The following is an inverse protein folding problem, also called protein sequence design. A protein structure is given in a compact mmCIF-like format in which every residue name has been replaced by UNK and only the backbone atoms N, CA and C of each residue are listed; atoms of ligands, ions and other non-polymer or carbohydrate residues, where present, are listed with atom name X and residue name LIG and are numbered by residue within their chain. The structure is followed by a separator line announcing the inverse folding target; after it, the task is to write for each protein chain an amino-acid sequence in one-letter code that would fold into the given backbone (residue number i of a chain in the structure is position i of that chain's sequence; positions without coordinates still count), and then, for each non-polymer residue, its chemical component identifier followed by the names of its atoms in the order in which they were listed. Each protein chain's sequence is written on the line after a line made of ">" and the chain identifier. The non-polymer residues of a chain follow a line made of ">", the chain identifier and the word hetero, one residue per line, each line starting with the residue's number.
data_IF_432616382618
#
_entry.id   IF_432616382618
#
_cell.length_a   1.000
_cell.length_b   1.000
_cell.length_c   1.000
_cell.angle_alpha   90.00
_cell.angle_beta   90.00
_cell.angle_gamma   90.00
#
_symmetry.space_group_name_H-M   'P 1'
#
loop_
_entity.id
_entity.type
_entity.pdbx_description
1 polymer ?
#
# COMPACT_ATOMS: atom_id res chain seq x y z
N UNK A 1 -10.24 46.47 33.10
CA UNK A 1 -11.52 45.54 33.47
C UNK A 1 -12.09 45.11 31.98
N UNK A 2 -12.83 43.87 31.65
CA UNK A 2 -14.02 43.61 30.81
C UNK A 2 -12.88 43.25 28.79
N UNK A 3 -13.30 42.18 28.47
CA UNK A 3 -13.57 42.04 27.10
C UNK A 3 -15.09 42.28 26.54
N UNK A 4 -15.74 41.72 25.48
CA UNK A 4 -14.99 41.41 23.77
C UNK A 4 -15.37 42.14 23.06
N UNK A 5 -15.17 41.92 21.92
CA UNK A 5 -15.43 41.10 20.81
C UNK A 5 -14.94 40.74 19.59
N UNK A 6 -15.04 39.38 18.72
CA UNK A 6 -14.79 39.24 17.79
C UNK A 6 -14.96 39.50 16.33
N UNK A 7 -14.13 39.12 14.89
CA UNK A 7 -13.69 38.29 14.88
C UNK A 7 -12.44 38.46 13.77
N UNK A 8 -11.51 37.49 12.88
CA UNK A 8 -11.91 36.04 12.19
C UNK A 8 -10.53 35.89 12.45
N UNK A 9 -10.42 34.29 11.65
CA UNK A 9 -9.80 33.43 11.49
C UNK A 9 -8.89 33.10 10.46
N UNK A 10 -7.76 33.47 10.40
CA UNK A 10 -6.22 31.99 9.12
C UNK A 10 -5.80 31.29 10.10
N UNK A 11 -5.67 30.48 10.31
CA UNK A 11 -4.71 29.41 11.25
C UNK A 11 -5.60 27.62 10.51
N UNK A 12 -4.82 26.89 9.96
CA UNK A 12 -4.63 25.68 9.86
C UNK A 12 -4.86 25.02 8.10
N UNK A 13 -3.47 24.50 7.66
CA UNK A 13 -3.30 23.87 6.60
C UNK A 13 -2.25 23.08 6.98
N UNK A 14 -1.33 23.06 7.98
CA UNK A 14 -0.25 22.37 8.66
C UNK A 14 -0.09 21.47 8.82
N UNK A 15 -1.01 20.47 8.97
CA UNK A 15 -1.20 18.92 9.79
C UNK A 15 -1.89 18.37 9.77
N UNK A 16 -2.64 17.92 8.13
CA UNK A 16 -3.35 17.14 7.74
C UNK A 16 -3.04 15.20 7.82
N UNK A 17 -2.09 15.11 7.56
CA UNK A 17 -1.49 13.60 7.61
C UNK A 17 -0.15 13.79 9.03
N UNK A 18 0.11 14.26 9.57
CA UNK A 18 1.03 14.30 10.93
C UNK A 18 0.49 14.49 12.32
N UNK A 19 -0.57 15.98 11.96
CA UNK A 19 -0.89 16.47 13.15
C UNK A 19 -1.97 16.25 13.83
N UNK A 20 -2.54 15.27 13.58
CA UNK A 20 -3.65 14.49 14.40
C UNK A 20 -2.86 13.82 16.18
N UNK A 21 -1.94 13.79 15.25
CA UNK A 21 -0.35 12.95 16.57
C UNK A 21 -0.48 14.31 17.79
N UNK A 22 -0.02 15.34 17.66
CA UNK A 22 0.12 15.94 18.45
C UNK A 22 -1.14 16.44 19.50
N UNK A 23 -1.99 16.91 18.93
CA UNK A 23 -3.38 17.43 19.86
C UNK A 23 -3.57 15.92 21.06
N UNK A 24 -3.31 14.79 20.51
CA UNK A 24 -3.66 13.77 21.39
C UNK A 24 -2.56 13.30 22.54
N UNK A 25 -1.51 14.14 22.46
CA UNK A 25 0.00 14.10 23.32
C UNK A 25 -0.20 14.75 24.13
N UNK A 26 -1.27 15.67 24.47
CA UNK A 26 -1.82 16.92 25.39
C UNK A 26 -2.58 16.32 26.98
N UNK A 27 -3.64 14.74 26.32
CA UNK A 27 -4.00 14.33 27.17
C UNK A 27 -3.46 13.14 27.96
N UNK A 28 -2.16 13.37 28.22
CA UNK A 28 -0.97 12.09 28.92
C UNK A 28 -1.57 12.14 30.27
N UNK A 29 -2.74 11.96 30.99
CA UNK A 29 -3.25 12.15 32.20
C UNK A 29 -4.00 10.74 32.96
N UNK A 30 -3.53 9.73 33.37
CA UNK A 30 -4.27 8.76 34.06
C UNK A 30 -5.38 7.61 33.31
N UNK A 31 -5.72 6.16 33.09
CA UNK A 31 -6.86 5.95 32.53
C UNK A 31 -8.17 5.86 33.46
N UNK A 32 -9.05 6.31 32.93
CA UNK A 32 -10.41 6.33 33.62
C UNK A 32 -11.31 5.36 32.21
N UNK A 33 -11.80 4.37 32.68
CA UNK A 33 -13.07 4.07 32.10
C UNK A 33 -14.44 4.74 31.72
N UNK A 34 -14.36 5.27 30.88
CA UNK A 34 -15.69 6.56 30.54
C UNK A 34 -16.29 5.93 28.82
N UNK A 35 -17.65 5.92 29.63
CA UNK A 35 -18.55 5.38 28.65
C UNK A 35 -18.45 6.15 27.27
N UNK A 36 -18.70 5.13 26.18
CA UNK A 36 -19.04 5.04 24.48
C UNK A 36 -20.33 6.20 24.41
N UNK A 37 -20.13 7.42 25.32
CA UNK A 37 -21.17 8.26 24.95
C UNK A 37 -21.79 9.13 23.37
N UNK A 38 -22.84 9.47 23.24
CA UNK A 38 -23.12 10.17 22.07
C UNK A 38 -21.97 11.28 21.58
N UNK A 39 -21.21 11.64 22.07
CA UNK A 39 -20.01 12.59 22.18
C UNK A 39 -19.13 12.20 21.24
N UNK A 40 -18.92 10.71 21.17
CA UNK A 40 -17.72 10.14 20.68
C UNK A 40 -17.87 9.57 19.48
N UNK A 41 -19.92 9.65 19.27
CA UNK A 41 -20.54 9.04 17.68
C UNK A 41 -20.74 10.15 16.78
N UNK A 42 -21.13 10.93 17.58
CA UNK A 42 -21.23 12.71 17.31
C UNK A 42 -19.45 13.35 16.56
N UNK A 43 -18.69 13.00 17.23
CA UNK A 43 -17.28 13.22 16.44
C UNK A 43 -16.96 12.40 15.24
N UNK A 44 -17.26 11.08 15.35
CA UNK A 44 -17.10 10.23 14.28
C UNK A 44 -17.84 10.19 13.04
N UNK A 45 -19.32 11.36 13.50
CA UNK A 45 -20.03 11.59 12.51
C UNK A 45 -19.51 12.63 11.68
N UNK A 46 -19.03 13.70 12.39
CA UNK A 46 -17.77 14.80 12.01
C UNK A 46 -16.70 14.67 10.86
N UNK A 47 -16.15 13.79 11.43
CA UNK A 47 -15.16 13.59 11.26
C UNK A 47 -14.78 12.84 9.65
N UNK A 48 -16.14 11.99 9.81
CA UNK A 48 -16.76 11.49 8.26
C UNK A 48 -16.46 12.04 6.98
N UNK A 49 -17.52 13.35 7.00
CA UNK A 49 -17.67 14.23 5.85
C UNK A 49 -15.63 14.90 5.93
N UNK A 50 -15.24 15.35 6.96
CA UNK A 50 -14.01 16.11 7.27
C UNK A 50 -12.69 15.12 6.53
N UNK A 51 -13.21 14.36 6.50
CA UNK A 51 -11.94 13.39 5.80
C UNK A 51 -12.13 13.25 4.62
N UNK A 52 -13.41 12.95 4.19
CA UNK A 52 -13.87 12.90 2.57
C UNK A 52 -13.33 13.85 1.49
N UNK A 53 -13.70 15.34 2.58
CA UNK A 53 -13.30 16.60 1.99
C UNK A 53 -11.72 16.18 1.45
N UNK A 54 -10.94 16.35 2.05
CA UNK A 54 -9.91 16.20 2.72
C UNK A 54 -8.98 14.90 2.11
N UNK A 55 -9.04 13.83 1.61
CA UNK A 55 -9.22 12.39 0.56
C UNK A 55 -9.51 13.09 -0.65
N UNK A 56 -10.39 14.14 -0.89
CA UNK A 56 -10.76 14.60 -2.34
C UNK A 56 -9.60 15.57 -2.57
N UNK A 57 -9.22 16.24 -1.67
CA UNK A 57 -8.56 17.19 -1.79
C UNK A 57 -6.70 16.78 -2.48
N UNK A 58 -6.57 15.44 -1.20
CA UNK A 58 -5.48 15.03 -1.74
C UNK A 58 -5.39 14.27 -3.28
N UNK A 59 -6.40 13.22 -3.31
CA UNK A 59 -6.29 12.16 -4.42
C UNK A 59 -6.73 13.05 -5.84
N UNK A 60 -7.06 13.76 -6.23
CA UNK A 60 -7.61 14.65 -6.98
C UNK A 60 -7.55 16.29 -7.54
N UNK A 61 -6.67 16.56 -6.79
CA UNK A 61 -6.12 17.97 -6.90
C UNK A 61 -4.58 18.30 -6.62
N UNK A 62 -4.44 19.80 -7.45
CA UNK A 62 -2.75 19.86 -7.01
C UNK A 62 -2.30 20.49 -6.04
N UNK A 63 -3.31 20.53 -4.98
CA UNK A 63 -3.33 20.66 -3.72
C UNK A 63 -2.90 19.66 -3.11
N UNK A 64 -2.93 18.45 -3.48
CA UNK A 64 -2.43 16.94 -2.56
C UNK A 64 -1.08 16.82 -3.84
N UNK A 65 -1.05 17.62 -4.71
CA UNK A 65 0.48 17.18 -5.39
C UNK A 65 0.94 18.09 -4.23
N UNK A 66 1.27 19.18 -4.21
CA UNK A 66 2.17 20.21 -3.10
C UNK A 66 2.18 19.55 -1.98
N UNK A 67 1.24 18.67 -1.33
CA UNK A 67 1.29 17.90 -0.17
C UNK A 67 2.48 17.02 -0.63
N UNK A 68 2.41 15.95 -1.24
CA UNK A 68 3.12 14.92 -2.00
C UNK A 68 4.55 15.16 -2.05
N UNK A 69 4.97 16.79 -2.80
CA UNK A 69 6.23 17.25 -2.99
C UNK A 69 6.60 17.92 -1.71
N UNK A 70 6.14 17.73 -0.87
CA UNK A 70 6.31 18.64 0.53
C UNK A 70 7.10 17.21 1.75
N UNK A 71 5.80 16.14 1.22
CA UNK A 71 6.42 14.35 1.94
C UNK A 71 7.62 14.32 1.49
N UNK A 72 7.82 14.39 0.03
CA UNK A 72 9.40 14.11 -0.46
C UNK A 72 10.27 15.18 -0.35
N UNK A 73 10.22 16.17 0.03
CA UNK A 73 11.57 16.76 0.84
C UNK A 73 11.82 16.25 1.96
N UNK A 74 10.53 16.33 2.91
CA UNK A 74 11.14 15.77 4.05
C UNK A 74 11.19 14.14 4.19
N UNK A 75 11.05 13.48 3.83
CA UNK A 75 11.36 12.22 3.17
C UNK A 75 12.84 12.15 2.99
N UNK A 76 13.05 12.87 1.88
CA UNK A 76 14.68 13.14 1.76
C UNK A 76 15.65 13.94 2.60
N UNK A 77 15.01 14.57 3.80
CA UNK A 77 15.91 15.03 4.06
C UNK A 77 15.96 14.39 5.89
N UNK A 78 15.00 13.50 6.02
CA UNK A 78 14.87 12.48 6.91
C UNK A 78 16.13 11.56 6.88
N UNK A 79 15.51 10.76 5.17
CA UNK A 79 16.76 10.01 4.57
C UNK A 79 17.05 9.99 3.61
N UNK A 80 18.35 10.52 3.17
CA UNK A 80 19.05 10.81 1.88
C UNK A 80 19.08 9.79 1.50
N UNK A 81 19.43 8.69 1.62
CA UNK A 81 19.66 7.20 1.38
C UNK A 81 18.73 6.34 0.86
N UNK A 82 17.46 7.39 1.08
CA UNK A 82 16.35 6.17 1.03
C UNK A 82 16.16 5.55 2.66
N UNK A 83 14.47 5.16 2.73
CA UNK A 83 14.06 4.63 4.22
C UNK A 83 14.58 3.29 4.55
N UNK A 84 15.23 2.69 3.56
CA UNK A 84 15.29 1.62 3.48
C UNK A 84 16.93 1.07 2.68
N UNK A 85 17.54 -0.09 3.23
CA UNK A 85 18.54 -0.63 2.39
C UNK A 85 18.14 -1.86 1.87
N UNK A 86 17.94 -1.78 0.22
CA UNK A 86 17.64 -2.79 -0.66
C UNK A 86 18.54 -3.46 -1.26
N UNK A 87 18.27 -4.64 -1.34
CA UNK A 87 18.99 -5.69 -2.35
C UNK A 87 18.77 -6.24 -3.68
N UNK A 88 18.73 -6.16 -4.65
CA UNK A 88 18.15 -6.75 -6.20
C UNK A 88 18.37 -8.34 -5.84
N UNK A 89 17.32 -8.33 -6.58
CA UNK A 89 16.57 -9.98 -6.47
C UNK A 89 16.77 -9.91 -8.38
N UNK A 90 17.66 -11.34 -8.20
CA UNK A 90 18.09 -11.39 -9.79
C UNK A 90 17.66 -12.86 -10.08
N UNK A 91 16.96 -13.48 -10.86
CA UNK A 91 16.45 -15.14 -11.18
C UNK A 91 16.34 -14.58 -12.76
N UNK A 92 17.28 -15.53 -13.39
CA UNK A 92 16.93 -15.88 -14.77
C UNK A 92 16.76 -14.30 -15.86
N UNK A 93 17.95 -13.41 -15.36
CA UNK A 93 17.63 -12.68 -16.09
C UNK A 93 16.92 -11.83 -16.61
N UNK A 94 16.37 -11.79 -15.15
CA UNK A 94 15.47 -10.65 -14.37
C UNK A 94 15.76 -10.30 -13.59
N UNK A 95 16.34 -8.49 -13.03
CA UNK A 95 16.55 -8.18 -11.74
C UNK A 95 15.38 -7.63 -11.50
N UNK A 96 14.94 -7.77 -10.36
CA UNK A 96 13.94 -6.31 -9.65
C UNK A 96 14.91 -5.70 -8.36
N UNK A 97 14.31 -4.14 -8.45
CA UNK A 97 15.33 -3.77 -7.36
C UNK A 97 14.17 -2.38 -6.92
N UNK A 98 13.81 -2.69 -5.85
CA UNK A 98 13.04 -2.01 -4.55
C UNK A 98 14.20 -0.74 -4.33
N UNK A 99 13.31 0.78 -5.08
CA UNK A 99 13.50 1.71 -4.81
C UNK A 99 12.85 2.83 -3.58
N UNK A 100 13.55 2.69 -2.35
CA UNK A 100 13.33 3.68 -1.15
C UNK A 100 12.36 4.62 -1.30
N UNK A 101 11.37 4.84 -1.33
CA UNK A 101 11.08 6.48 -1.84
C UNK A 101 10.14 6.97 -0.45
N UNK A 102 9.44 7.96 -0.77
CA UNK A 102 9.04 8.76 0.81
C UNK A 102 9.70 8.44 2.25
N UNK A 103 8.50 7.94 2.60
CA UNK A 103 8.95 7.46 4.65
C UNK A 103 9.04 6.25 4.59
N UNK A 104 8.74 5.00 4.14
CA UNK A 104 8.16 3.77 3.91
C UNK A 104 7.72 3.56 2.56
N UNK A 105 7.30 4.02 1.44
CA UNK A 105 7.03 3.69 -0.13
C UNK A 105 8.14 2.81 -0.70
N UNK A 106 7.94 1.89 -1.59
CA UNK A 106 8.76 1.43 -2.41
C UNK A 106 8.56 1.93 -4.15
N UNK A 107 9.21 2.35 -4.69
CA UNK A 107 8.69 1.89 -6.47
C UNK A 107 9.66 0.92 -7.02
N UNK A 108 9.28 -0.29 -7.94
CA UNK A 108 9.96 -0.90 -8.32
C UNK A 108 10.77 -1.08 -9.79
N UNK A 109 12.14 -1.35 -9.89
CA UNK A 109 12.83 -0.74 -11.34
C UNK A 109 13.12 -2.57 -11.35
N UNK A 110 12.13 -2.76 -12.40
CA UNK A 110 11.89 -4.12 -12.75
C UNK A 110 12.51 -4.21 -14.32
N UNK A 111 13.65 -4.81 -14.23
CA UNK A 111 14.86 -5.02 -15.76
C UNK A 111 14.70 -6.15 -16.27
N UNK A 112 14.82 -6.58 -17.49
CA UNK A 112 15.02 -7.41 -18.65
C UNK A 112 16.49 -7.50 -18.69
N UNK A 113 17.53 -8.20 -18.35
CA UNK A 113 18.90 -7.90 -18.66
C UNK A 113 19.42 -8.64 -19.93
N UNK A 114 18.67 -8.96 -20.51
CA UNK A 114 18.59 -9.54 -21.52
C UNK A 114 18.53 -8.53 -22.97
N UNK A 115 17.56 -7.42 -22.75
CA UNK A 115 17.68 -6.39 -23.77
C UNK A 115 17.82 -4.92 -23.10
N UNK A 116 17.97 -4.90 -21.77
CA UNK A 116 18.51 -3.68 -21.11
C UNK A 116 16.78 -2.93 -20.90
N UNK A 117 16.17 -3.14 -21.12
CA UNK A 117 14.42 -2.40 -21.28
C UNK A 117 14.25 -2.43 -19.56
N UNK A 118 13.50 -1.85 -18.88
CA UNK A 118 12.57 -1.78 -17.90
C UNK A 118 11.48 -1.08 -17.54
N UNK A 119 10.75 -2.09 -16.72
CA UNK A 119 9.63 -1.45 -16.51
C UNK A 119 9.97 -1.17 -15.16
N UNK A 120 8.81 -0.01 -14.71
CA UNK A 120 9.17 0.65 -13.19
C UNK A 120 7.46 0.84 -13.12
N UNK A 121 7.28 0.00 -11.36
CA UNK A 121 5.92 0.23 -10.93
C UNK A 121 6.17 1.17 -10.27
N UNK A 122 4.65 2.03 -10.02
CA UNK A 122 4.68 3.49 -8.88
C UNK A 122 5.92 3.90 -8.84
N UNK A 123 6.09 4.33 -9.33
CA UNK A 123 7.61 5.66 -9.47
C UNK A 123 7.05 6.79 -8.88
N UNK A 124 6.58 6.90 -7.22
CA UNK A 124 6.84 8.13 -6.74
C UNK A 124 7.41 8.97 -6.42
N UNK A 125 9.17 8.86 -6.26
CA UNK A 125 10.23 9.50 -6.89
C UNK A 125 11.13 9.73 -8.00
N UNK A 126 10.43 10.56 -9.05
CA UNK A 126 11.45 10.40 -10.57
C UNK A 126 12.69 10.61 -10.39
N UNK A 127 12.94 11.19 -9.51
CA UNK A 127 14.76 11.70 -9.22
C UNK A 127 15.05 10.38 -8.51
N UNK A 128 15.04 9.41 -7.94
CA UNK A 128 15.16 8.05 -7.36
C UNK A 128 14.98 7.02 -8.44
N UNK A 129 14.27 7.38 -8.90
CA UNK A 129 13.97 5.96 -10.12
C UNK A 129 15.07 6.68 -11.43
N UNK A 130 14.82 7.94 -11.79
CA UNK A 130 16.11 8.13 -12.80
C UNK A 130 17.25 7.72 -12.32
N UNK A 131 17.70 8.30 -11.12
CA UNK A 131 19.28 7.59 -10.84
C UNK A 131 19.77 6.25 -11.14
N UNK A 132 18.69 5.20 -10.23
CA UNK A 132 18.36 4.02 -10.73
C UNK A 132 18.72 3.63 -11.97
N UNK A 133 17.74 3.65 -12.54
CA UNK A 133 17.82 3.72 -14.37
C UNK A 133 19.02 4.10 -15.02
N UNK A 134 19.74 5.41 -14.51
CA UNK A 134 20.97 5.22 -14.67
C UNK A 134 22.36 4.54 -14.28
N UNK A 135 21.93 4.57 -13.24
CA UNK A 135 23.01 3.68 -11.96
C UNK A 135 23.17 2.28 -13.09
N UNK A 136 22.20 1.54 -13.67
CA UNK A 136 22.23 0.20 -14.26
C UNK A 136 22.12 0.22 -15.74
N UNK A 137 21.95 1.33 -16.30
CA UNK A 137 22.44 1.57 -17.56
C UNK A 137 21.23 0.88 -18.86
N UNK A 138 19.83 1.36 -18.26
CA UNK A 138 18.80 0.61 -19.08
C UNK A 138 17.82 1.78 -19.09
N UNK A 139 17.27 1.24 -20.40
CA UNK A 139 15.71 2.37 -21.06
C UNK A 139 14.50 2.09 -20.59
N UNK A 140 13.99 3.10 -19.68
CA UNK A 140 12.45 2.79 -19.01
C UNK A 140 11.42 2.86 -20.20
N UNK A 141 10.75 1.57 -20.57
CA UNK A 141 9.98 1.85 -21.28
C UNK A 141 8.45 1.66 -20.90
N UNK A 142 8.22 1.02 -19.75
CA UNK A 142 6.94 1.03 -19.26
C UNK A 142 6.88 2.06 -17.86
N UNK A 143 6.05 2.40 -17.28
CA UNK A 143 5.20 2.76 -15.66
C UNK A 143 3.95 1.91 -15.99
N UNK A 144 3.80 1.54 -14.72
CA UNK A 144 2.57 0.28 -14.32
C UNK A 144 2.41 0.61 -13.31
N UNK A 145 1.43 1.73 -13.22
CA UNK A 145 0.79 2.05 -11.87
C UNK A 145 -0.37 1.70 -11.13
N UNK A 146 -0.09 1.14 -9.99
CA UNK A 146 -0.78 0.42 -9.79
C UNK A 146 -2.38 1.29 -9.07
N UNK A 147 -2.26 2.35 -8.93
CA UNK A 147 -3.14 3.13 -8.39
C UNK A 147 -3.44 4.99 -7.83
N UNK A 148 -4.17 5.93 -7.99
CA UNK A 148 -3.67 7.32 -8.14
C UNK A 148 -3.13 8.06 -6.87
N UNK A 149 -3.54 7.17 -6.22
CA UNK A 149 -2.31 8.27 -4.93
C UNK A 149 -1.01 8.82 -5.38
N UNK A 150 -0.54 10.24 -5.08
CA UNK A 150 0.74 11.09 -5.38
C UNK A 150 1.95 9.97 -4.56
N UNK A 151 1.91 9.35 -3.50
CA UNK A 151 3.00 8.43 -3.46
C UNK A 151 3.25 7.25 -4.07
N UNK A 152 2.29 7.23 -4.94
CA UNK A 152 2.79 5.94 -6.42
C UNK A 152 3.21 6.74 -7.43
N UNK A 153 1.77 7.46 -7.99
CA UNK A 153 2.03 7.87 -9.31
C UNK A 153 2.34 9.31 -9.55
N UNK A 154 3.08 9.96 -8.19
CA UNK A 154 3.74 11.33 -8.26
C UNK A 154 4.66 11.30 -9.57
N UNK A 155 5.55 10.43 -9.80
CA UNK A 155 6.84 10.99 -10.45
C UNK A 155 6.55 10.36 -12.20
N UNK A 156 5.28 9.96 -12.69
CA UNK A 156 4.70 9.48 -13.74
C UNK A 156 4.92 10.48 -15.42
N UNK A 157 4.11 11.57 -14.62
CA UNK A 157 4.63 12.68 -15.85
C UNK A 157 5.98 13.27 -15.81
N UNK A 158 6.63 13.25 -14.63
CA UNK A 158 8.35 13.56 -14.64
C UNK A 158 8.95 12.48 -15.30
N UNK A 159 9.17 11.16 -15.14
CA UNK A 159 9.44 10.14 -16.01
C UNK A 159 9.18 10.33 -17.43
N UNK A 160 8.06 10.34 -17.97
CA UNK A 160 7.53 10.22 -19.15
C UNK A 160 7.80 11.29 -20.02
N UNK A 161 7.95 12.59 -19.13
CA UNK A 161 9.10 13.69 -20.01
C UNK A 161 10.44 13.35 -20.32
N UNK A 162 11.33 12.80 -19.07
CA UNK A 162 12.67 12.42 -19.65
C UNK A 162 12.80 11.02 -20.61
N UNK A 163 12.00 10.42 -20.69
CA UNK A 163 11.38 9.42 -21.31
C UNK A 163 10.32 9.47 -22.23
N UNK A 164 9.97 10.33 -23.46
CA UNK A 164 8.95 10.50 -24.51
C UNK A 164 8.52 9.23 -24.68
N UNK A 165 9.16 8.17 -24.85
CA UNK A 165 8.76 6.87 -25.44
C UNK A 165 7.50 6.24 -24.26
N UNK A 166 8.22 6.57 -23.30
CA UNK A 166 7.76 5.48 -22.06
C UNK A 166 5.98 5.43 -21.77
N UNK A 167 5.78 4.29 -22.01
CA UNK A 167 4.49 3.76 -21.92
C UNK A 167 3.86 4.18 -20.23
N UNK A 168 3.02 4.24 -20.14
CA UNK A 168 1.88 5.02 -19.12
C UNK A 168 1.00 3.96 -18.57
N UNK A 169 0.81 2.79 -17.93
CA UNK A 169 -0.11 2.44 -18.03
C UNK A 169 -1.28 1.88 -16.32
N UNK A 170 -2.27 1.89 -16.34
CA UNK A 170 -3.22 1.75 -15.06
C UNK A 170 -4.48 1.96 -15.68
N UNK A 171 -5.45 1.57 -14.68
CA UNK A 171 -6.81 2.12 -14.72
C UNK A 171 -7.33 3.24 -15.08
N UNK A 172 -7.98 3.33 -15.84
CA UNK A 172 -8.66 4.73 -16.49
C UNK A 172 -9.45 5.22 -15.40
N UNK A 173 -10.75 4.16 -14.53
CA UNK A 173 -10.96 5.24 -13.23
C UNK A 173 -10.41 5.76 -12.43
N UNK A 174 -8.89 5.60 -12.11
CA UNK A 174 -8.33 6.26 -11.17
C UNK A 174 -7.77 7.45 -11.68
N UNK A 175 -7.91 7.30 -12.50
CA UNK A 175 -7.63 8.90 -14.08
C UNK A 175 -5.70 8.86 -13.42
N UNK A 176 -5.23 8.35 -13.74
CA UNK A 176 -3.42 7.82 -12.87
C UNK A 176 -2.93 9.20 -14.42
N UNK A 177 -2.48 10.26 -13.14
CA UNK A 177 -1.63 11.02 -13.71
C UNK A 177 -0.62 10.77 -14.68
N UNK A 178 -0.53 11.26 -16.30
CA UNK A 178 -0.21 10.51 -17.57
C UNK A 178 -0.36 9.64 -18.25
N UNK A 179 -1.48 8.68 -18.02
CA UNK A 179 -1.92 7.63 -18.65
C UNK A 179 -1.43 7.75 -20.11
N UNK A 180 -1.14 6.48 -20.58
CA UNK A 180 -1.38 6.90 -22.02
C UNK A 180 -2.10 5.34 -22.43
N UNK A 181 -2.13 4.39 -21.89
CA UNK A 181 -2.37 2.93 -21.81
C UNK A 181 -3.20 2.49 -20.90
N UNK A 182 -4.80 2.76 -21.12
CA UNK A 182 -5.48 2.37 -19.88
C UNK A 182 -5.60 0.72 -19.69
N UNK A 183 -5.81 0.47 -18.72
CA UNK A 183 -5.49 -1.41 -18.96
C UNK A 183 -6.94 -1.37 -17.79
N UNK A 184 -7.80 -2.59 -18.22
CA UNK A 184 -8.65 -3.75 -17.50
C UNK A 184 -8.48 -4.72 -17.13
N UNK A 185 -9.24 -6.00 -17.06
CA UNK A 185 -9.08 -7.04 -15.79
C UNK A 185 -8.65 -7.64 -17.19
N UNK A 186 -7.32 -8.41 -16.18
CA UNK A 186 -6.34 -9.39 -17.06
C UNK A 186 -6.05 -9.21 -18.34
N UNK A 187 -5.93 -8.03 -18.44
CA UNK A 187 -4.61 -7.11 -19.47
C UNK A 187 -2.98 -7.47 -19.64
N UNK A 188 -2.43 -7.96 -20.83
CA UNK A 188 -1.27 -8.44 -20.81
C UNK A 188 -0.35 -7.26 -21.17
N UNK A 189 0.92 -6.86 -20.63
CA UNK A 189 1.53 -6.07 -20.74
C UNK A 189 3.18 -6.88 -21.33
N UNK A 190 3.62 -6.62 -22.77
CA UNK A 190 5.18 -7.03 -23.08
C UNK A 190 6.22 -5.82 -23.18
N UNK A 191 7.00 -6.19 -22.61
CA UNK A 191 8.46 -5.28 -22.24
C UNK A 191 9.38 -6.15 -22.16
N UNK A 192 10.47 -5.48 -23.26
CA UNK A 192 11.69 -6.22 -23.69
C UNK A 192 11.73 -7.69 -24.58
N UNK A 193 12.16 -8.47 -23.81
CA UNK A 193 11.93 -10.04 -24.11
C UNK A 193 11.36 -10.65 -23.39
N UNK A 194 10.97 -10.43 -21.70
CA UNK A 194 11.00 -11.90 -20.66
C UNK A 194 9.78 -10.77 -20.20
N UNK A 195 9.58 -9.64 -19.95
CA UNK A 195 9.01 -9.32 -18.95
C UNK A 195 7.48 -9.11 -19.47
N UNK A 196 6.96 -9.90 -19.41
CA UNK A 196 5.14 -10.10 -19.46
C UNK A 196 4.68 -10.23 -17.78
N UNK A 197 3.87 -9.25 -18.04
CA UNK A 197 3.05 -8.65 -16.77
C UNK A 197 1.31 -9.40 -17.53
N UNK A 198 0.65 -9.39 -16.26
CA UNK A 198 -0.69 -9.56 -16.17
C UNK A 198 -1.30 -8.61 -15.74
N UNK A 199 -2.40 -7.89 -15.98
CA UNK A 199 -3.01 -7.12 -14.60
C UNK A 199 -3.82 -7.60 -14.32
N UNK A 200 -4.85 -7.49 -13.19
CA UNK A 200 -5.56 -8.15 -12.85
C UNK A 200 -6.24 -6.43 -12.24
N UNK A 201 -7.21 -6.19 -12.34
CA UNK A 201 -8.50 -5.01 -11.82
C UNK A 201 -8.95 -5.66 -9.78
N UNK A 202 -8.08 -5.03 -9.29
CA UNK A 202 -8.73 -4.82 -7.51
C UNK A 202 -9.26 -3.74 -7.29
N UNK A 203 -10.23 -3.67 -7.43
CA UNK A 203 -10.60 -2.55 -6.51
C UNK A 203 -11.06 -2.61 -4.72
N UNK A 204 -10.89 -1.53 -4.44
CA UNK A 204 -10.66 -1.75 -2.86
C UNK A 204 -10.04 -0.48 -1.65
N UNK A 205 -8.94 -0.29 -1.89
CA UNK A 205 -8.09 0.70 -2.08
C UNK A 205 -8.94 1.85 -2.37
N UNK A 206 -8.47 2.24 -3.72
CA UNK A 206 -9.33 3.11 -4.42
C UNK A 206 -10.18 2.05 -5.86
N UNK A 207 -11.21 2.97 -6.42
CA UNK A 207 -12.13 2.63 -7.33
C UNK A 207 -11.20 1.97 -8.43
N UNK A 208 -9.93 2.32 -8.86
CA UNK A 208 -9.28 1.96 -9.99
C UNK A 208 -8.06 1.17 -9.51
N UNK A 209 -7.87 0.74 -8.54
CA UNK A 209 -6.90 0.05 -8.04
C UNK A 209 -6.57 -1.06 -9.19
N UNK A 210 -5.18 -1.82 -9.30
CA UNK A 210 -4.65 -2.44 -10.26
C UNK A 210 -3.62 -3.14 -9.37
N UNK A 211 -3.37 -4.63 -9.77
CA UNK A 211 -2.29 -5.19 -9.38
C UNK A 211 -1.62 -6.16 -10.71
N UNK A 212 -0.06 -6.29 -10.58
CA UNK A 212 0.82 -6.57 -11.96
C UNK A 212 1.88 -7.51 -11.35
N UNK A 213 1.09 -9.18 -11.89
CA UNK A 213 1.42 -10.18 -11.62
C UNK A 213 2.74 -10.26 -12.81
N UNK A 214 3.53 -10.49 -12.97
CA UNK A 214 5.01 -10.63 -14.02
C UNK A 214 4.94 -11.75 -14.10
N UNK A 215 4.78 -12.77 -14.74
CA UNK A 215 4.96 -14.20 -15.24
C UNK A 215 6.18 -15.20 -15.09
N UNK A 216 6.33 -15.74 -13.93
CA UNK A 216 7.19 -16.07 -14.24
C UNK A 216 7.52 -17.34 -15.22
N UNK A 217 7.05 -17.79 -15.83
CA UNK A 217 7.32 -19.45 -16.64
C UNK A 217 7.88 -17.98 -18.01
N UNK A 218 7.65 -17.50 -18.43
CA UNK A 218 8.45 -16.67 -18.79
C UNK A 218 9.92 -16.66 -19.15
N UNK A 219 10.32 -17.04 -18.31
CA UNK A 219 12.04 -16.59 -17.57
C UNK A 219 12.47 -17.70 -16.91
N UNK A 220 11.09 -19.06 -16.82
CA UNK A 220 11.18 -20.56 -15.88
C UNK A 220 11.88 -19.94 -14.29
N UNK A 221 11.40 -18.63 -13.85
CA UNK A 221 11.06 -19.01 -12.02
C UNK A 221 10.09 -18.64 -11.59
N UNK A 222 9.73 -18.33 -10.16
CA UNK A 222 8.45 -18.04 -9.55
C UNK A 222 8.00 -16.66 -9.86
N UNK A 223 6.68 -16.48 -10.37
CA UNK A 223 6.12 -14.95 -10.77
C UNK A 223 5.94 -14.33 -9.65
N UNK A 224 6.16 -13.05 -10.02
CA UNK A 224 6.51 -11.85 -9.07
C UNK A 224 4.85 -10.89 -8.65
N UNK A 225 4.66 -10.56 -7.69
CA UNK A 225 3.54 -9.66 -7.61
C UNK A 225 3.93 -8.86 -6.94
N UNK A 226 3.61 -7.31 -7.85
CA UNK A 226 3.33 -5.97 -7.34
C UNK A 226 2.01 -5.40 -7.13
N UNK A 227 1.78 -5.50 -5.62
CA UNK A 227 0.40 -5.21 -5.24
C UNK A 227 -0.11 -4.13 -4.35
N UNK A 228 0.94 -2.94 -4.67
CA UNK A 228 0.53 -1.44 -4.38
C UNK A 228 0.27 -1.60 -3.10
N UNK A 229 -1.05 -0.88 -3.00
CA UNK A 229 -1.67 -0.92 -1.62
C UNK A 229 -3.02 -1.66 -1.41
N UNK A 230 -2.85 -2.83 -2.44
CA UNK A 230 -4.09 -3.61 -1.88
C UNK A 230 -3.90 -5.16 -1.09
N UNK A 231 -2.39 -6.04 -0.80
CA UNK A 231 -1.98 -6.68 0.09
C UNK A 231 -0.34 -5.75 0.36
N UNK A 232 0.06 -6.06 1.88
CA UNK A 232 1.00 -5.79 2.81
C UNK A 232 1.64 -6.99 2.84
N UNK A 233 3.14 -6.92 3.67
CA UNK A 233 3.20 -8.20 4.59
C UNK A 233 2.54 -8.25 5.67
N UNK A 234 1.78 -9.26 6.14
CA UNK A 234 0.88 -9.32 7.14
C UNK A 234 -0.18 -7.94 7.16
N UNK A 235 -0.43 -7.82 6.14
CA UNK A 235 -1.49 -6.47 5.86
C UNK A 235 -2.29 -6.44 4.51
N UNK A 236 -3.09 -5.79 5.03
CA UNK A 236 -4.10 -5.23 3.23
C UNK A 236 -4.16 -3.07 3.21
N UNK A 237 -4.64 -2.97 2.57
CA UNK A 237 -4.88 -1.32 2.10
C UNK A 237 -5.88 -1.42 3.13
N UNK A 238 -6.20 0.24 3.51
CA UNK A 238 -7.17 0.90 4.10
C UNK A 238 -8.40 0.37 2.63
N UNK A 239 -9.92 0.80 2.93
CA UNK A 239 -10.72 0.92 2.19
C UNK A 239 -11.13 1.91 1.74
N UNK A 240 -10.45 2.74 1.31
CA UNK A 240 -11.00 4.16 1.07
C UNK A 240 -12.00 4.69 0.22
N UNK A 241 -12.07 3.49 -0.89
CA UNK A 241 -13.02 4.17 -1.88
C UNK A 241 -13.65 2.42 -2.53
N UNK A 242 -13.32 1.51 -1.58
CA UNK A 242 -14.76 0.36 -1.95
C UNK A 242 -15.09 0.04 -0.11
N UNK A 243 -16.05 -1.44 -0.40
CA UNK A 243 -16.27 -1.74 0.73
C UNK A 243 -15.66 -3.04 1.41
N UNK A 244 -16.24 -3.73 2.13
CA UNK A 244 -15.33 -5.24 2.50
C UNK A 244 -15.32 -6.59 1.66
N UNK A 245 -16.69 -6.52 0.94
CA UNK A 245 -17.04 -7.41 -0.22
C UNK A 245 -16.29 -7.12 -1.49
N UNK A 246 -16.49 -5.81 -1.97
CA UNK A 246 -15.51 -5.17 -2.90
C UNK A 246 -13.66 -5.80 -2.75
N UNK A 247 -13.34 -5.30 -1.18
CA UNK A 247 -12.04 -5.64 -1.25
C UNK A 247 -11.58 -7.41 -1.17
N UNK A 248 -12.85 -8.18 -0.87
CA UNK A 248 -12.34 -9.61 -0.12
C UNK A 248 -12.31 -9.90 -1.72
N UNK A 249 -13.30 -9.65 -2.17
CA UNK A 249 -13.05 -10.26 -3.95
C UNK A 249 -11.68 -10.03 -4.72
N UNK A 250 -10.91 -9.08 -4.42
CA UNK A 250 -9.59 -8.63 -5.13
C UNK A 250 -8.88 -9.19 -4.10
N UNK A 251 -8.98 -9.43 -2.56
CA UNK A 251 -7.93 -10.53 -1.49
C UNK A 251 -8.02 -12.15 -2.59
N UNK A 252 -9.40 -12.62 -2.57
CA UNK A 252 -9.45 -13.71 -3.05
C UNK A 252 -8.74 -13.90 -4.45
N UNK A 253 -8.47 -12.61 -4.99
CA UNK A 253 -7.48 -12.83 -6.70
C UNK A 253 -6.48 -13.29 -6.32
N UNK A 254 -5.79 -12.70 -5.70
CA UNK A 254 -4.59 -12.53 -4.81
C UNK A 254 -4.43 -14.12 -4.06
N UNK A 255 -4.98 -14.72 -3.56
CA UNK A 255 -5.46 -15.63 -3.02
C UNK A 255 -5.27 -17.49 -3.56
N UNK A 256 -6.27 -17.20 -4.91
CA UNK A 256 -6.56 -17.66 -6.04
C UNK A 256 -4.59 -18.06 -7.01
N UNK A 257 -3.80 -16.88 -6.61
CA UNK A 257 -2.36 -16.96 -7.13
C UNK A 257 -1.07 -18.47 -6.63
N UNK A 258 -0.38 -18.78 -7.22
CA UNK A 258 0.51 -20.19 -6.96
C UNK A 258 1.35 -19.48 -5.47
N UNK A 259 1.03 -20.32 -5.05
CA UNK A 259 2.03 -19.99 -3.17
C UNK A 259 3.47 -19.41 -3.50
N UNK A 260 4.15 -20.22 -4.34
CA UNK A 260 5.88 -19.76 -4.82
C UNK A 260 5.86 -18.30 -5.18
N UNK A 261 4.73 -17.41 -5.60
CA UNK A 261 4.54 -15.93 -6.02
C UNK A 261 5.43 -15.06 -4.65
N UNK A 262 6.25 -14.27 -5.33
CA UNK A 262 6.85 -12.89 -5.16
C UNK A 262 5.95 -12.15 -4.29
N UNK A 263 5.53 -11.20 -3.43
CA UNK A 263 4.96 -10.22 -3.48
C UNK A 263 5.76 -8.90 -2.88
N UNK A 264 5.57 -8.14 -3.73
CA UNK A 264 6.40 -6.56 -3.80
C UNK A 264 5.28 -5.40 -3.60
N UNK A 265 5.07 -5.74 -1.98
CA UNK A 265 4.27 -4.28 -2.12
C UNK A 265 4.50 -3.01 -1.77
N UNK A 266 3.40 -2.19 -1.54
CA UNK A 266 3.86 -0.96 -2.12
C UNK A 266 4.58 0.09 -0.83
N UNK A 267 4.68 -0.44 0.39
CA UNK A 267 4.51 -0.09 1.54
C UNK A 267 5.79 -1.10 2.50
N UNK A 268 6.64 -0.27 3.40
CA UNK A 268 7.26 -1.29 4.35
C UNK A 268 6.34 -1.12 5.61
N UNK A 269 5.52 -1.30 5.59
CA UNK A 269 4.53 -1.47 6.92
C UNK A 269 3.81 -2.94 7.72
N UNK A 270 5.78 -4.13 7.44
CA UNK A 270 5.18 -5.49 7.93
C UNK A 270 5.54 -5.33 9.56
N UNK A 271 5.82 -4.62 9.76
CA UNK A 271 6.24 -4.64 11.46
C UNK A 271 4.67 -4.29 11.91
N UNK A 272 4.71 -2.92 11.65
CA UNK A 272 2.99 -2.56 12.13
C UNK A 272 2.04 -3.69 11.38
N UNK A 273 2.07 -4.40 11.00
CA UNK A 273 1.10 -5.40 10.45
C UNK A 273 1.18 -6.81 11.35
N UNK A 274 2.52 -6.82 11.84
CA UNK A 274 2.73 -8.27 11.89
C UNK A 274 2.53 -7.90 13.61
N UNK A 275 2.55 -6.80 14.38
CA UNK A 275 2.51 -6.55 15.92
C UNK A 275 0.81 -6.48 16.17
N UNK A 276 -0.05 -5.69 15.13
CA UNK A 276 -1.42 -5.94 14.91
C UNK A 276 -1.89 -7.35 15.07
N UNK A 277 -1.76 -8.03 13.72
CA UNK A 277 -1.74 -9.77 13.55
C UNK A 277 -1.44 -10.47 15.29
N UNK A 278 -0.70 -9.97 16.30
CA UNK A 278 -0.10 -10.56 17.36
C UNK A 278 -1.63 -10.49 18.52
N UNK A 279 -1.95 -9.51 18.40
CA UNK A 279 -3.21 -8.66 18.88
C UNK A 279 -4.53 -9.85 18.48
N UNK A 280 -4.38 -10.70 17.88
CA UNK A 280 -5.72 -11.25 17.24
C UNK A 280 -5.38 -12.98 16.92
N UNK A 281 -3.95 -13.07 16.20
CA UNK A 281 -3.39 -14.86 16.46
C UNK A 281 -2.13 -14.64 17.30
N UNK A 282 -2.24 -14.40 19.08
CA UNK A 282 -1.09 -14.71 19.70
C UNK A 282 -0.06 -15.92 19.66
N UNK A 283 -0.91 -17.01 19.55
CA UNK A 283 -0.28 -18.79 19.33
C UNK A 283 -0.06 -18.20 17.79
N UNK A 284 0.40 -17.95 16.62
CA UNK A 284 0.62 -18.40 15.61
C UNK A 284 2.31 -18.23 15.68
N UNK A 285 2.75 -19.45 15.31
CA UNK A 285 4.04 -19.42 15.70
C UNK A 285 4.49 -19.05 14.11
N UNK A 286 4.28 -19.03 13.40
CA UNK A 286 5.07 -18.43 11.94
C UNK A 286 5.01 -17.06 12.06
N UNK A 287 3.81 -16.16 12.17
CA UNK A 287 3.66 -15.08 12.57
C UNK A 287 4.33 -14.48 13.38
N UNK A 288 4.92 -14.92 15.14
CA UNK A 288 5.94 -14.37 15.19
C UNK A 288 7.43 -14.88 15.13
N UNK A 289 7.69 -15.72 14.32
CA UNK A 289 8.80 -16.43 13.60
C UNK A 289 9.32 -14.93 12.71
N UNK A 290 8.08 -14.56 11.92
CA UNK A 290 8.56 -13.51 10.67
C UNK A 290 8.14 -12.19 11.49
N UNK A 291 7.25 -11.88 12.54
CA UNK A 291 7.93 -10.48 13.44
C UNK A 291 9.58 -10.57 13.71
N UNK A 292 10.04 -11.52 14.40
CA UNK A 292 11.38 -11.97 14.48
C UNK A 292 12.41 -11.28 13.72
N UNK A 293 12.23 -11.55 12.31
CA UNK A 293 12.75 -11.59 11.07
C UNK A 293 12.82 -10.45 10.97
N UNK A 294 11.38 -9.95 10.57
CA UNK A 294 11.30 -8.17 10.36
C UNK A 294 11.64 -7.05 11.20
N UNK A 295 11.75 -7.53 12.88
CA UNK A 295 12.75 -6.68 14.12
C UNK A 295 14.12 -6.46 13.40
N UNK A 296 14.69 -7.66 13.04
CA UNK A 296 15.84 -8.02 12.89
C UNK A 296 16.43 -7.19 11.19
N UNK A 297 15.46 -7.30 10.23
CA UNK A 297 15.99 -6.59 9.22
C UNK A 297 15.64 -4.92 9.38
N UNK A 298 14.47 -4.91 9.68
CA UNK A 298 14.14 -3.24 10.24
C UNK A 298 15.46 -2.59 11.24
N UNK A 299 15.46 -3.18 12.13
CA UNK A 299 17.33 -2.59 12.95
C UNK A 299 18.30 -2.78 11.90
N UNK A 300 18.68 -2.62 10.94
CA UNK A 300 19.59 -3.17 9.96
C UNK A 300 19.06 -2.14 8.85
N UNK A 301 17.60 -1.45 8.99
CA UNK A 301 17.25 -0.59 7.96
C UNK A 301 17.05 -1.56 6.39
N UNK A 302 16.79 -2.19 6.37
CA UNK A 302 16.78 -4.00 5.79
C UNK A 302 15.26 -3.74 5.01
N UNK A 303 15.22 -3.94 3.50
CA UNK A 303 13.97 -4.21 3.10
C UNK A 303 13.40 -5.46 3.39
N UNK A 304 12.63 -5.35 4.29
CA UNK A 304 11.38 -6.52 4.10
C UNK A 304 10.71 -7.76 3.06
N UNK A 305 10.86 -7.27 1.86
CA UNK A 305 10.39 -7.55 0.81
C UNK A 305 11.63 -7.87 -0.04
N UNK A 306 10.82 -9.19 -1.11
CA UNK A 306 9.71 -10.10 -1.09
C UNK A 306 9.21 -11.10 0.02
N UNK A 307 8.04 -11.04 0.14
CA UNK A 307 7.61 -12.37 0.79
C UNK A 307 6.94 -13.28 -0.36
N UNK A 308 6.79 -14.68 0.03
CA UNK A 308 6.08 -15.42 -0.48
C UNK A 308 4.68 -15.29 -0.15
N UNK A 309 3.23 -15.83 -1.14
CA UNK A 309 2.02 -16.08 -1.04
C UNK A 309 1.95 -17.52 -0.15
N UNK A 310 2.48 -18.35 -0.41
CA UNK A 310 2.83 -19.09 0.86
C UNK A 310 3.05 -18.53 2.20
N UNK A 311 4.04 -18.15 2.35
CA UNK A 311 4.00 -17.26 4.21
C UNK A 311 2.76 -16.49 4.18
N UNK A 312 2.12 -15.57 3.72
CA UNK A 312 1.22 -14.55 4.05
C UNK A 312 0.03 -15.48 4.72
N UNK A 313 -0.21 -16.26 3.40
CA UNK A 313 -1.40 -16.99 3.83
C UNK A 313 -1.33 -18.23 5.50
N UNK A 314 -0.17 -18.33 5.68
CA UNK A 314 -0.06 -18.51 7.43
C UNK A 314 0.06 -17.47 8.45
N UNK A 315 0.35 -15.94 7.54
CA UNK A 315 0.84 -15.30 9.04
C UNK A 315 -0.28 -14.25 8.93
N UNK A 316 -0.72 -13.69 7.51
CA UNK A 316 -1.54 -12.55 7.14
C UNK A 316 -3.15 -12.79 7.54
N UNK A 317 -3.92 -11.89 8.51
CA UNK A 317 -5.20 -12.21 8.66
C UNK A 317 -5.89 -11.37 7.87
N UNK A 318 -6.15 -10.58 7.15
CA UNK A 318 -6.61 -10.29 5.87
C UNK A 318 -6.51 -11.33 4.70
N UNK A 319 -5.51 -12.30 4.20
CA UNK A 319 -6.13 -13.23 3.61
C UNK A 319 -6.64 -14.80 4.37
N UNK A 320 -6.24 -14.95 5.69
CA UNK A 320 -7.05 -15.72 6.41
C UNK A 320 -8.28 -15.80 7.22
N UNK A 321 -9.28 -14.75 5.93
CA UNK A 321 -10.71 -14.29 6.73
C UNK A 321 -11.44 -15.34 6.76
N UNK A 322 -10.95 -16.65 5.79
CA UNK A 322 -11.88 -18.13 6.09
C UNK A 322 -11.24 -18.95 7.12
N UNK A 323 -10.33 -18.51 7.99
CA UNK A 323 -9.88 -19.45 9.07
C UNK A 323 -10.60 -19.21 10.75
N UNK A 324 -10.98 -20.24 10.93
CA UNK A 324 -11.87 -20.42 12.46
C UNK A 324 -11.34 -19.59 13.44
N UNK A 325 -10.12 -20.02 13.74
CA UNK A 325 -9.12 -19.46 14.79
C UNK A 325 -9.25 -17.67 14.77
N UNK A 326 -9.28 -17.41 13.42
CA UNK A 326 -9.34 -16.05 13.40
C UNK A 326 -10.97 -14.96 13.25
N UNK A 327 -11.61 -16.01 13.37
CA UNK A 327 -12.80 -16.14 13.11
C UNK A 327 -13.33 -15.95 14.58
N UNK A 328 -13.02 -17.09 15.38
CA UNK A 328 -13.01 -17.14 16.77
C UNK A 328 -12.48 -15.88 17.31
N UNK A 329 -11.21 -15.19 17.49
CA UNK A 329 -10.48 -14.29 17.67
C UNK A 329 -11.24 -12.87 17.54
N UNK A 330 -11.86 -12.27 16.56
CA UNK A 330 -12.96 -11.75 16.01
C UNK A 330 -13.88 -11.95 16.43
N UNK A 331 -14.51 -13.04 17.61
CA UNK A 331 -15.82 -13.24 18.34
C UNK A 331 -16.90 -12.98 17.15
N UNK A 332 -16.84 -13.28 16.10
CA UNK A 332 -17.79 -13.58 14.82
C UNK A 332 -18.04 -15.02 14.61
N UNK A 333 -19.67 -14.82 14.74
CA UNK A 333 -20.17 -16.51 13.87
C UNK A 333 -20.69 -16.29 12.78
N UNK A 334 -20.66 -17.06 11.54
CA UNK A 334 -21.75 -16.90 10.90
C UNK A 334 -23.36 -17.05 11.49
N UNK A 335 -23.96 -16.29 10.89
CA UNK A 335 -25.75 -15.99 11.20
C UNK A 335 -26.23 -17.19 9.81
N UNK A 336 -27.17 -18.33 10.44
CA UNK A 336 -28.22 -18.97 9.96
C UNK A 336 -28.48 -18.41 8.96
N UNK A 337 -28.67 -17.27 8.28
CA UNK A 337 -28.98 -17.23 7.09
C UNK A 337 -28.10 -16.23 6.28
N UNK A 338 -27.35 -16.05 6.75
CA UNK A 338 -25.78 -15.59 6.24
C UNK A 338 -24.87 -16.06 5.25
N UNK A 339 -24.86 -15.83 3.90
CA UNK A 339 -23.74 -16.90 3.15
C UNK A 339 -22.37 -16.87 3.21
N UNK A 340 -21.55 -17.62 2.64
CA UNK A 340 -20.38 -17.83 3.26
C UNK A 340 -19.01 -16.70 2.87
N UNK A 341 -19.50 -15.70 1.35
CA UNK A 341 -18.78 -14.72 1.30
C UNK A 341 -19.28 -13.28 1.97
N UNK A 342 -20.75 -13.19 1.88
CA UNK A 342 -21.26 -12.11 2.82
C UNK A 342 -20.63 -12.57 4.44
N UNK A 343 -20.44 -13.26 4.87
CA UNK A 343 -19.76 -13.85 6.22
C UNK A 343 -18.33 -13.40 6.54
N UNK A 344 -17.62 -13.92 5.36
CA UNK A 344 -16.00 -13.59 4.81
C UNK A 344 -16.02 -11.93 4.68
N UNK A 345 -16.82 -11.32 4.32
CA UNK A 345 -16.45 -10.13 4.22
C UNK A 345 -16.97 -9.05 5.60
N UNK A 346 -17.87 -9.30 5.95
CA UNK A 346 -17.85 -9.08 7.83
C UNK A 346 -16.86 -9.15 8.57
N UNK A 347 -16.31 -10.55 8.44
CA UNK A 347 -15.32 -10.67 8.89
C UNK A 347 -14.03 -9.89 8.68
N UNK A 348 -14.26 -9.76 7.42
CA UNK A 348 -12.69 -8.78 6.89
C UNK A 348 -13.09 -7.21 7.32
N UNK A 349 -14.32 -6.95 7.34
CA UNK A 349 -14.63 -5.41 7.70
C UNK A 349 -14.30 -4.84 8.81
N UNK A 350 -14.37 -6.01 10.15
CA UNK A 350 -14.42 -6.18 11.45
C UNK A 350 -12.87 -5.78 11.95
N UNK A 351 -12.18 -7.03 11.00
CA UNK A 351 -10.38 -7.05 11.23
C UNK A 351 -9.94 -5.70 10.59
N UNK A 352 -10.34 -4.93 9.64
CA UNK A 352 -10.16 -4.42 9.01
C UNK A 352 -10.06 -2.38 9.64
N UNK A 353 -11.68 -2.68 10.59
CA UNK A 353 -12.18 -1.88 11.74
C UNK A 353 -11.18 -1.90 12.90
N UNK A 354 -11.04 -2.66 13.37
CA UNK A 354 -9.78 -3.12 14.20
C UNK A 354 -8.44 -2.76 14.14
N UNK A 355 -7.92 -2.95 12.72
CA UNK A 355 -6.76 -2.20 12.35
C UNK A 355 -6.78 -0.92 11.71
N UNK A 356 -7.40 -0.15 11.81
CA UNK A 356 -7.54 1.32 11.71
C UNK A 356 -7.80 2.19 12.82
N UNK A 357 -8.24 1.66 13.80
CA UNK A 357 -7.98 2.36 15.51
C UNK A 357 -6.62 2.12 16.14
N UNK A 358 -5.63 0.47 15.61
CA UNK A 358 -5.02 -0.01 16.20
C UNK A 358 -3.96 1.02 16.29
N UNK A 359 -3.22 0.92 17.13
CA UNK A 359 -1.59 2.23 17.79
C UNK A 359 -1.11 1.12 18.62
N UNK A 360 0.50 0.88 17.32
CA UNK A 360 1.96 0.67 18.23
C UNK A 360 1.57 1.27 19.58
N UNK A 361 1.90 -0.50 20.87
CA UNK A 361 1.93 0.58 21.60
C UNK A 361 2.98 1.12 22.37
#
# INVERSE_FOLDING_TARGET
>A
MALPDWTLCVFGVASVCGGFYIYRLLSGGRRSAWNRGPLAELMARTERPLFWIAYSLYARTKLGYVFYKRQMKKAREKYPSGHSRTQPTTINGIKIIPVPVLSDNYSYVIIDTASSLAAVVDPADPQSVQSCLEEEGVTLEAILCTHKHWDHSGGNRALKRLHSSCRVYGNLMDNIPGLTHPLTDKDTIDVGTKLRFRAFYTPGHTVGHMIYLLDGRVFGGPSSLFSGDLVFLSGCGRMFEGNASTMLSSLDTVGSLNDDTLLWPGHEYAEDNLLFAAELEPGNITREQKLQWVLQQRGQRLCTSPSTLAEEKQYNPFLRSHAQDLQQALGLQQNHDEDWTSYRARVLEELRRRKDIYKSR
#
